data_IF_630063747751
#
_entry.id   IF_630063747751
#
_cell.length_a   1.000
_cell.length_b   1.000
_cell.length_c   1.000
_cell.angle_alpha   90.00
_cell.angle_beta   90.00
_cell.angle_gamma   90.00
#
_symmetry.space_group_name_H-M   'P 1'
#
loop_
_entity.id
_entity.type
_entity.pdbx_description
1 polymer ?
#
# COMPACT_ATOMS: atom_id res chain seq x y z
N UNK A 1 -14.67 -2.33 21.00
CA UNK A 1 -14.73 -2.05 22.48
C UNK A 1 -13.84 -2.63 23.38
N UNK A 2 -12.92 -2.02 23.66
CA UNK A 2 -12.23 -2.55 25.17
C UNK A 2 -11.89 -1.55 26.50
N UNK A 3 -12.39 -2.38 27.46
CA UNK A 3 -12.67 -1.77 28.62
C UNK A 3 -11.92 -0.14 29.21
N UNK A 4 -11.40 0.36 27.95
CA UNK A 4 -10.61 1.43 28.55
C UNK A 4 -11.54 2.85 27.92
N UNK A 5 -12.68 2.49 27.05
CA UNK A 5 -13.02 3.79 25.97
C UNK A 5 -11.88 4.96 25.58
N UNK A 6 -10.94 4.56 25.61
CA UNK A 6 -9.90 5.73 25.38
C UNK A 6 -10.07 6.09 24.00
N UNK A 7 -10.73 7.23 23.69
CA UNK A 7 -10.81 7.53 21.83
C UNK A 7 -9.51 8.80 22.29
N UNK A 8 -9.17 7.93 20.72
CA UNK A 8 -7.67 8.45 20.32
C UNK A 8 -7.84 9.68 19.51
N UNK A 9 -6.78 10.94 19.14
CA UNK A 9 -6.66 11.91 18.60
C UNK A 9 -7.28 11.60 17.26
N UNK A 10 -7.36 9.92 16.61
CA UNK A 10 -7.90 10.10 15.56
C UNK A 10 -9.19 10.10 14.91
N UNK A 11 -9.55 9.57 16.13
CA UNK A 11 -11.28 9.20 15.85
C UNK A 11 -12.05 10.74 15.78
N UNK A 12 -11.25 11.78 16.46
CA UNK A 12 -11.75 13.28 16.38
C UNK A 12 -12.48 13.39 14.54
N UNK A 13 -11.32 13.00 13.73
CA UNK A 13 -11.40 13.09 12.03
C UNK A 13 -12.48 12.21 11.66
N UNK A 14 -13.11 10.65 12.47
CA UNK A 14 -14.01 10.04 11.65
C UNK A 14 -15.18 10.41 12.05
N UNK A 15 -15.64 10.88 13.22
CA UNK A 15 -16.85 10.80 13.79
C UNK A 15 -17.80 11.95 12.93
N UNK A 16 -17.13 12.65 12.28
CA UNK A 16 -17.59 13.76 11.13
C UNK A 16 -18.53 13.03 9.95
N UNK A 17 -18.20 11.81 9.38
CA UNK A 17 -18.29 11.21 8.22
C UNK A 17 -19.26 10.03 8.46
N UNK A 18 -19.26 9.48 9.72
CA UNK A 18 -19.81 7.59 9.85
C UNK A 18 -20.99 7.88 10.77
N UNK A 19 -21.69 7.11 10.90
CA UNK A 19 -22.93 6.89 11.78
C UNK A 19 -22.34 6.43 13.05
N UNK A 20 -22.72 6.51 13.93
CA UNK A 20 -22.42 5.71 15.18
C UNK A 20 -22.74 4.39 15.47
N UNK A 21 -23.25 3.92 14.57
CA UNK A 21 -22.99 1.98 14.60
C UNK A 21 -21.71 2.00 13.63
N UNK A 22 -20.92 2.27 12.68
CA UNK A 22 -20.29 2.20 12.05
C UNK A 22 -18.47 2.44 12.04
N UNK A 23 -18.87 2.91 13.29
CA UNK A 23 -17.15 3.48 14.45
C UNK A 23 -16.35 2.24 14.89
N UNK A 24 -17.42 1.14 14.76
CA UNK A 24 -16.79 -0.60 15.14
C UNK A 24 -16.13 -1.19 14.19
N UNK A 25 -14.50 -0.86 13.45
CA UNK A 25 -13.50 -1.67 12.95
C UNK A 25 -13.00 -2.33 13.67
N UNK A 26 -13.22 -3.87 13.39
CA UNK A 26 -12.37 -4.61 14.49
C UNK A 26 -11.04 -4.72 13.80
N UNK A 27 -9.94 -4.91 14.66
CA UNK A 27 -8.77 -5.03 14.25
C UNK A 27 -8.32 -5.84 13.38
N UNK A 28 -9.45 -6.76 13.25
CA UNK A 28 -9.10 -8.05 11.87
C UNK A 28 -9.39 -7.79 10.70
N UNK A 29 -10.33 -6.28 10.66
CA UNK A 29 -10.87 -5.61 9.19
C UNK A 29 -9.36 -4.50 8.73
N UNK A 30 -8.72 -4.47 9.25
CA UNK A 30 -7.55 -3.71 9.10
C UNK A 30 -6.74 -3.96 8.47
N UNK A 31 -6.76 -4.31 6.74
CA UNK A 31 -5.88 -4.29 6.03
C UNK A 31 -5.16 -3.44 6.33
N UNK A 32 -3.81 -3.62 6.29
CA UNK A 32 -3.36 -1.99 5.51
C UNK A 32 -3.21 -2.49 4.22
N UNK A 33 -3.15 -1.08 3.45
CA UNK A 33 -3.43 -1.15 1.74
C UNK A 33 -2.28 -1.46 1.53
N UNK A 34 -0.72 -1.06 1.85
CA UNK A 34 0.50 -1.40 1.38
C UNK A 34 0.63 -3.17 1.53
N UNK A 35 0.29 -3.47 2.20
CA UNK A 35 0.15 -5.17 2.56
C UNK A 35 -1.06 -5.78 1.77
N UNK A 36 -2.24 -5.51 1.30
CA UNK A 36 -3.06 -5.59 0.42
C UNK A 36 -2.68 -5.90 -0.80
N UNK A 37 -1.98 -4.93 -1.51
CA UNK A 37 -1.27 -4.16 -3.15
C UNK A 37 -0.42 -5.27 -3.30
N UNK A 38 0.54 -5.45 -2.13
CA UNK A 38 1.41 -6.05 -2.25
C UNK A 38 1.34 -7.69 -2.51
N UNK A 39 0.04 -8.54 -2.02
CA UNK A 39 -0.84 -9.54 -2.45
C UNK A 39 -0.90 -9.55 -3.59
N UNK A 40 -1.50 -8.76 -3.83
CA UNK A 40 -2.63 -8.27 -5.17
C UNK A 40 -1.12 -8.61 -6.45
N UNK A 41 0.17 -7.82 -5.95
CA UNK A 41 1.53 -7.54 -6.71
C UNK A 41 1.44 -9.52 -6.63
N UNK A 42 2.03 -9.94 -5.61
CA UNK A 42 2.18 -11.45 -5.51
C UNK A 42 1.56 -12.48 -6.53
N UNK A 43 0.25 -12.31 -6.17
CA UNK A 43 -0.89 -13.29 -7.22
C UNK A 43 -1.12 -13.17 -8.33
N UNK A 44 -0.39 -11.81 -9.04
CA UNK A 44 -0.62 -11.37 -10.70
C UNK A 44 -2.08 -10.72 -10.55
N UNK A 45 -2.77 -10.21 -9.60
CA UNK A 45 -4.44 -10.21 -9.13
C UNK A 45 -4.22 -8.44 -9.15
N UNK A 46 -3.21 -7.52 -9.49
CA UNK A 46 -3.20 -6.13 -9.57
C UNK A 46 -4.23 -5.19 -10.36
N UNK A 47 -5.49 -5.85 -11.28
CA UNK A 47 -6.83 -5.72 -11.48
C UNK A 47 -7.58 -5.06 -10.32
N UNK A 48 -7.40 -6.02 -9.43
CA UNK A 48 -8.48 -5.51 -8.18
C UNK A 48 -7.59 -4.78 -7.55
N UNK A 49 -6.71 -4.17 -7.84
CA UNK A 49 -6.05 -2.29 -7.51
C UNK A 49 -7.12 -1.56 -7.42
N UNK A 50 -7.25 -0.99 -9.28
CA UNK A 50 -7.92 -0.21 -9.51
C UNK A 50 -9.89 -0.33 -9.51
N UNK A 51 -9.70 -1.36 -9.47
CA UNK A 51 -11.37 -2.03 -9.49
C UNK A 51 -12.13 -2.05 -10.84
N UNK A 52 -12.98 -1.36 -11.01
CA UNK A 52 -13.41 -1.25 -12.67
C UNK A 52 -13.09 -0.45 -13.85
N UNK A 53 -11.32 0.61 -13.70
CA UNK A 53 -10.89 1.33 -14.11
C UNK A 53 -10.31 0.86 -15.16
N UNK A 54 -10.54 1.12 -16.56
CA UNK A 54 -9.89 0.45 -18.18
C UNK A 54 -8.27 1.41 -17.45
N UNK A 55 -7.01 0.30 -17.41
CA UNK A 55 -5.89 1.18 -17.11
C UNK A 55 -5.05 0.03 -18.02
N UNK A 56 -4.14 0.26 -18.72
CA UNK A 56 -2.77 -0.30 -19.15
C UNK A 56 -2.38 -1.55 -17.90
N UNK A 57 -2.33 -2.96 -18.12
CA UNK A 57 -1.71 -3.34 -16.73
C UNK A 57 -0.06 -3.55 -16.76
N UNK A 58 0.62 -3.25 -17.84
CA UNK A 58 2.07 -2.74 -17.63
C UNK A 58 2.41 -2.21 -17.00
N UNK A 59 1.41 -0.64 -17.65
CA UNK A 59 1.88 0.43 -16.94
C UNK A 59 1.40 0.84 -15.38
N UNK A 60 0.56 -0.15 -14.99
CA UNK A 60 -0.23 -0.41 -13.26
C UNK A 60 0.99 -0.80 -12.97
N UNK A 61 1.22 -2.25 -13.61
CA UNK A 61 2.65 -3.12 -12.69
C UNK A 61 3.77 -2.30 -12.24
N UNK A 62 4.11 -1.12 -13.48
CA UNK A 62 5.48 -0.65 -13.62
C UNK A 62 4.57 0.93 -12.24
N UNK A 63 3.99 0.92 -12.01
CA UNK A 63 3.57 2.58 -10.92
C UNK A 63 3.73 1.77 -9.50
N UNK A 64 3.32 0.31 -9.79
CA UNK A 64 2.83 -0.20 -8.36
C UNK A 64 4.53 -0.90 -7.46
N UNK A 65 5.26 -0.72 -8.35
CA UNK A 65 6.67 -1.29 -8.27
C UNK A 65 7.25 0.13 -8.06
N UNK A 66 6.98 0.97 -9.01
CA UNK A 66 7.86 2.41 -8.18
C UNK A 66 7.20 2.79 -6.64
N UNK A 67 5.61 2.77 -6.62
CA UNK A 67 5.02 2.41 -5.71
C UNK A 67 5.69 2.44 -4.35
N UNK A 68 6.30 1.28 -4.61
CA UNK A 68 6.82 0.28 -3.42
C UNK A 68 8.30 0.48 -3.09
N UNK A 69 8.89 1.05 -4.10
CA UNK A 69 10.52 1.74 -3.59
C UNK A 69 9.83 3.17 -3.20
N UNK A 70 9.21 3.88 -3.05
CA UNK A 70 8.91 5.51 -2.87
C UNK A 70 8.26 5.16 -1.43
N UNK A 71 7.58 4.36 -0.74
CA UNK A 71 7.13 4.30 0.54
C UNK A 71 7.76 3.13 1.36
N UNK A 72 9.24 2.96 1.03
CA UNK A 72 10.03 2.10 1.72
C UNK A 72 10.65 2.97 3.17
N UNK A 73 10.64 2.41 4.31
CA UNK A 73 11.06 2.97 5.48
C UNK A 73 12.28 3.85 5.77
N UNK A 74 13.20 2.90 4.71
CA UNK A 74 14.63 3.38 4.64
C UNK A 74 14.35 4.17 3.49
N UNK A 75 15.26 5.23 3.96
CA UNK A 75 15.06 6.63 3.49
C UNK A 75 16.08 6.48 2.22
N UNK A 76 17.18 5.40 2.33
CA UNK A 76 18.45 5.05 1.54
C UNK A 76 18.39 4.36 0.08
N UNK A 77 16.96 3.55 0.69
CA UNK A 77 16.34 2.95 -0.23
C UNK A 77 15.40 3.51 -1.02
N UNK A 78 14.91 4.73 -1.04
CA UNK A 78 14.19 5.29 -2.05
C UNK A 78 14.78 5.79 -3.03
N UNK A 79 14.02 6.01 -4.22
CA UNK A 79 14.51 6.30 -5.26
C UNK A 79 14.42 7.75 -5.25
N UNK A 80 15.34 8.84 -5.94
CA UNK A 80 15.01 10.03 -6.08
C UNK A 80 13.82 10.51 -7.27
N UNK A 81 14.10 11.56 -7.08
CA UNK A 81 12.35 12.18 -7.71
C UNK A 81 13.13 12.17 -9.32
N UNK A 82 14.76 12.18 -9.39
CA UNK A 82 15.42 12.01 -10.74
C UNK A 82 15.00 10.26 -11.41
N UNK A 83 15.12 9.67 -10.46
CA UNK A 83 14.84 7.60 -11.05
C UNK A 83 13.46 7.69 -10.96
N UNK A 84 12.75 8.05 -10.04
CA UNK A 84 11.11 7.88 -9.97
C UNK A 84 10.80 8.49 -11.71
N UNK A 85 11.37 9.28 -12.27
CA UNK A 85 10.81 9.94 -13.51
C UNK A 85 11.43 9.22 -14.76
N UNK A 86 12.55 8.49 -14.84
CA UNK A 86 13.86 7.85 -15.33
C UNK A 86 12.79 6.77 -15.53
N UNK A 87 12.12 6.13 -14.32
CA UNK A 87 11.58 4.77 -14.42
C UNK A 87 9.86 4.81 -14.33
N UNK A 88 9.41 5.91 -14.51
CA UNK A 88 7.69 6.14 -15.18
C UNK A 88 8.07 5.94 -16.96
N UNK A 89 8.95 6.90 -17.65
CA UNK A 89 9.28 7.04 -18.42
C UNK A 89 10.23 5.45 -19.54
N UNK A 90 10.33 4.79 -18.46
CA UNK A 90 10.99 3.58 -18.88
C UNK A 90 12.28 3.71 -19.49
N UNK A 91 13.19 4.46 -19.15
CA UNK A 91 14.33 4.66 -19.50
C UNK A 91 15.32 4.11 -18.76
N UNK A 92 15.19 3.91 -17.24
CA UNK A 92 15.57 2.47 -16.23
C UNK A 92 14.49 1.63 -16.14
N UNK A 93 15.05 0.51 -15.52
CA UNK A 93 14.12 -0.52 -15.19
C UNK A 93 14.22 -0.86 -14.39
N UNK A 94 12.76 -1.17 -13.81
CA UNK A 94 12.38 -0.59 -12.45
C UNK A 94 12.37 -2.06 -11.54
N UNK A 95 13.35 -2.13 -10.66
CA UNK A 95 14.00 -3.54 -10.43
C UNK A 95 12.48 -4.36 -8.94
N UNK A 96 12.51 -5.24 -9.31
CA UNK A 96 11.25 -6.08 -8.57
C UNK A 96 10.95 -5.49 -7.27
N UNK A 97 10.27 -5.52 -6.38
CA UNK A 97 9.71 -4.50 -4.96
C UNK A 97 10.72 -5.62 -3.99
N UNK A 98 11.09 -4.61 -3.22
CA UNK A 98 11.51 -5.62 -1.89
C UNK A 98 10.40 -6.46 -1.02
N UNK A 99 11.06 -8.07 -0.74
CA UNK A 99 10.28 -8.72 -0.13
C UNK A 99 9.31 -8.10 1.30
N UNK A 100 8.03 -8.58 1.43
CA UNK A 100 7.50 -8.09 2.47
C UNK A 100 8.03 -8.14 4.04
N UNK A 101 8.01 -7.21 4.59
CA UNK A 101 8.33 -7.11 6.12
C UNK A 101 8.49 -8.22 7.06
N UNK A 102 7.82 -9.48 6.84
CA UNK A 102 7.38 -10.65 7.36
C UNK A 102 7.28 -12.09 6.93
N UNK A 103 8.12 -11.88 5.30
CA UNK A 103 9.17 -12.96 5.00
C UNK A 103 10.16 -13.26 5.43
N UNK A 104 10.45 -13.41 6.85
CA UNK A 104 11.78 -14.00 7.09
C UNK A 104 12.16 -15.28 6.52
N UNK A 105 13.09 -15.09 5.41
CA UNK A 105 13.52 -16.49 5.12
C UNK A 105 14.51 -16.98 5.81
N UNK A 106 13.48 -18.04 6.93
CA UNK A 106 13.79 -19.08 7.49
C UNK A 106 14.85 -20.12 6.79
N UNK A 107 16.40 -20.42 6.51
CA UNK A 107 16.46 -21.28 6.57
C UNK A 107 16.76 -22.63 7.12
#
# INVERSE_FOLDING_TARGET
MDESMSAKISDFGLSKLLKPDQTRTSPDDEIILMDWVQRCYEAGELKKVVGEAEVNLEELEKMVKIGFWCVQTETDLRPTMKQVILMMDGTIVTPPPPPPPNSSANN
#
